data_IF_967193676105
#
_entry.id   IF_967193676105
#
_cell.length_a   1.000
_cell.length_b   1.000
_cell.length_c   1.000
_cell.angle_alpha   90.00
_cell.angle_beta   90.00
_cell.angle_gamma   90.00
#
_symmetry.space_group_name_H-M   'P 1'
#
loop_
_entity.id
_entity.type
_entity.pdbx_description
1 polymer ?
#
# COMPACT_ATOMS: atom_id res chain seq x y z
N UNK A 1 0.89 -15.34 -5.99
CA UNK A 1 0.15 -14.12 -6.58
C UNK A 1 0.11 -13.48 -5.26
N UNK A 2 -0.16 -12.11 -5.45
CA UNK A 2 -0.67 -11.11 -4.63
C UNK A 2 -1.31 -10.34 -4.71
N UNK A 3 -2.42 -9.28 -4.46
CA UNK A 3 -3.05 -8.22 -4.64
C UNK A 3 -3.49 -7.31 -3.22
N UNK A 4 -2.90 -6.13 -3.38
CA UNK A 4 -3.52 -5.21 -2.33
C UNK A 4 -4.56 -4.37 -2.79
N UNK A 5 -5.74 -4.08 -1.78
CA UNK A 5 -6.48 -3.18 -1.35
C UNK A 5 -6.37 -1.90 -0.81
N UNK A 6 -7.02 -0.86 -1.43
CA UNK A 6 -7.15 0.22 -0.44
C UNK A 6 -8.00 1.08 -0.93
N UNK A 7 -8.55 2.46 0.23
CA UNK A 7 -8.97 3.23 -0.63
C UNK A 7 -8.84 3.89 0.12
N UNK A 8 -9.77 5.59 -0.62
CA UNK A 8 -9.40 6.87 0.72
C UNK A 8 -9.15 7.40 1.35
N UNK A 9 -9.18 6.60 2.91
CA UNK A 9 -8.71 6.94 3.70
C UNK A 9 -7.55 6.43 4.15
N UNK A 10 -6.47 5.25 3.26
CA UNK A 10 -5.71 4.79 3.27
C UNK A 10 -4.17 6.52 3.02
N UNK A 11 -3.60 6.77 4.04
CA UNK A 11 -3.12 8.43 3.93
C UNK A 11 -1.35 7.95 4.98
N UNK A 12 -0.95 8.66 4.74
CA UNK A 12 0.64 8.75 4.71
C UNK A 12 1.23 7.10 4.65
N UNK A 13 1.97 6.66 5.62
CA UNK A 13 2.59 5.55 4.99
C UNK A 13 1.61 4.56 4.02
N UNK A 14 -0.20 4.67 4.39
CA UNK A 14 -0.81 3.55 3.20
C UNK A 14 -0.29 4.49 1.79
N UNK A 15 -0.44 5.39 1.85
CA UNK A 15 0.12 6.30 0.74
C UNK A 15 1.25 5.83 0.04
N UNK A 16 2.48 5.66 0.85
CA UNK A 16 3.63 5.45 0.35
C UNK A 16 3.80 3.96 0.59
N UNK A 17 3.02 2.80 0.84
CA UNK A 17 3.01 1.60 0.21
C UNK A 17 2.15 1.29 -0.85
N UNK A 18 0.89 1.67 -1.09
CA UNK A 18 0.46 1.67 -2.03
C UNK A 18 1.13 1.61 -3.22
N UNK A 19 1.46 3.09 -3.51
CA UNK A 19 3.01 3.41 -4.44
C UNK A 19 3.81 2.57 -4.76
N UNK A 20 4.47 2.59 -3.52
CA UNK A 20 5.41 1.21 -3.70
C UNK A 20 5.46 0.17 -3.92
N UNK A 21 4.01 0.01 -3.75
CA UNK A 21 3.67 -1.70 -4.50
C UNK A 21 3.49 -2.10 -6.09
N UNK A 22 3.05 -0.49 -6.15
CA UNK A 22 2.87 -0.67 -7.62
C UNK A 22 4.38 -0.79 -9.04
N UNK A 23 5.27 0.56 -7.84
CA UNK A 23 6.65 0.56 -8.11
C UNK A 23 7.47 -0.83 -8.35
N UNK A 24 7.39 -1.76 -7.38
CA UNK A 24 8.27 -3.09 -7.26
C UNK A 24 7.16 -3.81 -7.72
N UNK A 25 6.08 -3.40 -9.02
CA UNK A 25 5.07 -4.54 -9.56
C UNK A 25 5.20 -5.98 -8.80
N UNK A 26 4.75 -6.10 -7.43
CA UNK A 26 4.33 -6.89 -6.74
C UNK A 26 2.80 -8.01 -6.67
N UNK A 27 1.85 -7.33 -7.75
CA UNK A 27 0.73 -7.27 -8.14
C UNK A 27 -0.29 -6.40 -8.41
N UNK A 28 -1.31 -6.43 -8.40
CA UNK A 28 -2.42 -5.23 -8.85
C UNK A 28 -2.74 -4.86 -7.01
N UNK A 29 -3.00 -3.07 -7.38
CA UNK A 29 -3.10 -2.41 -6.47
C UNK A 29 -5.04 -2.47 -6.63
N UNK A 30 -5.95 -2.29 -6.03
CA UNK A 30 -7.45 -2.21 -6.01
C UNK A 30 -7.88 -1.46 -5.41
N UNK A 31 -9.14 -0.94 -5.47
CA UNK A 31 -10.10 -0.10 -4.77
C UNK A 31 -10.16 1.17 -4.99
N UNK A 32 -9.82 2.37 -4.11
CA UNK A 32 -10.04 3.64 -4.52
C UNK A 32 -8.49 4.19 -4.51
N UNK A 33 -8.30 5.61 -4.88
CA UNK A 33 -7.15 6.19 -5.38
C UNK A 33 -6.86 6.32 -3.26
N UNK A 34 -5.55 6.43 -2.89
CA UNK A 34 -5.46 6.95 -1.22
C UNK A 34 -5.47 8.23 -1.43
N UNK A 35 -5.46 8.69 -0.19
CA UNK A 35 -5.56 10.29 0.18
C UNK A 35 -4.38 11.55 -0.41
N UNK A 36 -3.50 11.21 -0.29
CA UNK A 36 -2.57 12.01 -0.88
C UNK A 36 -1.53 12.74 0.23
N UNK A 37 -1.09 12.58 1.51
CA UNK A 37 -0.96 13.03 2.72
C UNK A 37 0.81 12.44 2.87
N UNK A 38 1.32 12.74 2.34
CA UNK A 38 2.98 11.96 2.66
C UNK A 38 3.29 12.81 3.13
N UNK A 39 3.29 13.91 3.60
CA UNK A 39 4.19 14.92 4.20
C UNK A 39 4.64 14.23 5.54
N UNK A 40 6.23 14.45 5.98
CA UNK A 40 6.62 13.49 7.64
C UNK A 40 6.31 14.55 8.18
N UNK A 41 5.35 14.00 9.79
CA UNK A 41 5.10 15.29 10.08
C UNK A 41 5.66 14.95 11.56
N UNK A 42 6.06 15.24 12.41
CA UNK A 42 6.94 15.25 13.76
C UNK A 42 6.83 16.24 14.48
N UNK A 43 6.41 15.64 15.99
CA UNK A 43 5.79 16.68 17.35
C UNK A 43 7.12 16.50 17.91
N UNK A 44 8.02 17.46 17.57
CA UNK A 44 9.16 17.35 18.38
C UNK A 44 8.99 18.71 19.07
N UNK A 45 7.97 20.05 19.23
CA UNK A 45 8.04 21.11 19.54
C UNK A 45 7.11 21.52 20.35
N UNK A 46 6.84 21.93 21.53
CA UNK A 46 5.98 22.12 22.12
C UNK A 46 5.45 23.33 22.62
N UNK A 47 4.27 23.91 22.51
CA UNK A 47 4.24 25.12 22.93
C UNK A 47 4.21 25.30 24.57
N UNK A 48 4.14 26.63 25.10
CA UNK A 48 4.74 26.78 26.45
C UNK A 48 3.58 26.01 27.78
N UNK A 49 2.66 25.89 26.84
CA UNK A 49 1.35 25.03 27.65
C UNK A 49 1.70 23.44 27.50
N UNK A 50 2.31 23.14 26.73
CA UNK A 50 2.48 21.73 26.49
C UNK A 50 1.70 21.68 25.11
N UNK A 51 1.16 22.29 24.87
CA UNK A 51 0.55 21.95 23.26
C UNK A 51 1.77 21.23 22.58
N UNK A 52 1.33 19.73 21.88
CA UNK A 52 1.88 19.60 20.56
C UNK A 52 1.97 20.03 19.41
N UNK A 53 2.65 20.13 18.36
CA UNK A 53 2.41 20.99 17.13
C UNK A 53 3.16 20.06 16.27
N UNK A 54 2.02 19.72 15.15
CA UNK A 54 2.36 18.76 13.94
C UNK A 54 3.17 19.59 13.39
N UNK A 55 4.74 19.54 12.74
CA UNK A 55 4.99 20.36 11.98
C UNK A 55 5.67 19.27 10.93
N UNK A 56 5.21 19.87 9.13
CA UNK A 56 6.29 18.93 8.57
C UNK A 56 7.69 19.73 8.28
N UNK A 57 8.19 18.13 8.36
CA UNK A 57 9.69 17.91 8.76
C UNK A 57 10.47 17.54 7.45
N UNK A 58 9.72 16.52 6.67
CA UNK A 58 10.20 16.34 5.78
C UNK A 58 9.27 15.60 4.73
N UNK A 59 9.74 15.22 3.37
CA UNK A 59 8.63 14.92 2.19
C UNK A 59 9.01 13.42 1.21
N UNK A 60 8.18 13.11 0.71
CA UNK A 60 8.76 11.97 -0.20
C UNK A 60 8.88 12.10 -1.17
N UNK A 61 9.92 11.57 -1.86
CA UNK A 61 10.30 12.04 -3.36
C UNK A 61 10.37 10.46 -4.20
N UNK A 62 9.54 9.71 -5.11
CA UNK A 62 9.38 8.78 -5.89
C UNK A 62 10.20 9.06 -7.26
N UNK A 63 10.70 8.24 -7.81
CA UNK A 63 12.00 8.55 -9.17
C UNK A 63 10.66 8.69 -10.34
N UNK A 64 9.27 7.87 -10.49
CA UNK A 64 8.78 7.93 -11.42
C UNK A 64 7.93 9.13 -11.54
N UNK A 65 7.42 9.20 -10.21
CA UNK A 65 6.12 10.80 -9.93
C UNK A 65 6.85 11.88 -9.48
N UNK A 66 8.03 11.79 -8.81
CA UNK A 66 8.73 13.03 -7.90
C UNK A 66 7.98 12.84 -6.92
N UNK A 67 7.54 14.25 -6.53
CA UNK A 67 6.83 14.76 -5.38
C UNK A 67 5.39 14.62 -5.58
N UNK A 68 5.04 13.96 -6.27
CA UNK A 68 3.35 13.92 -6.94
C UNK A 68 2.29 13.15 -6.23
N UNK A 69 3.07 12.20 -5.35
CA UNK A 69 2.09 11.89 -4.35
C UNK A 69 0.99 12.58 -3.40
N UNK A 70 1.82 13.66 -2.76
CA UNK A 70 1.85 14.50 -1.77
C UNK A 70 0.61 15.74 -2.64
N UNK A 71 -0.66 15.80 -2.07
CA UNK A 71 -2.00 16.08 -2.29
C UNK A 71 -2.81 15.35 -3.35
N UNK A 72 -2.23 14.12 -3.76
CA UNK A 72 -2.95 13.57 -5.00
C UNK A 72 -3.76 12.05 -4.46
N UNK A 73 -2.21 11.34 -3.82
CA UNK A 73 -2.29 10.40 -3.33
C UNK A 73 -1.81 8.96 -4.52
N UNK A 74 -1.81 7.73 -4.46
CA UNK A 74 -1.45 7.15 -5.13
C UNK A 74 -2.87 6.05 -6.01
N UNK A 75 -2.45 6.26 -7.42
CA UNK A 75 -3.71 5.65 -8.12
C UNK A 75 -3.88 4.26 -8.20
N UNK A 76 -4.64 3.56 -8.28
CA UNK A 76 -5.24 1.79 -7.96
C UNK A 76 -5.01 1.79 -9.40
N UNK A 77 -4.78 -0.31 -9.97
CA UNK A 77 -4.95 -0.21 -11.12
C UNK A 77 -6.05 -0.51 -11.80
N UNK A 78 -7.66 -0.96 -10.80
CA UNK A 78 -8.53 -1.45 -10.81
C UNK A 78 -9.48 -0.65 -9.93
N UNK A 79 -9.84 0.55 -10.20
CA UNK A 79 -11.01 1.42 -9.36
C UNK A 79 -12.34 0.54 -8.59
N UNK A 80 -12.59 0.21 -7.96
CA UNK A 80 -13.76 -0.81 -7.00
C UNK A 80 -13.77 0.18 -6.09
N UNK A 81 -15.20 0.30 -5.33
CA UNK A 81 -15.86 0.69 -4.71
C UNK A 81 -16.85 0.13 -4.12
N UNK A 82 -17.20 0.13 -2.42
CA UNK A 82 -18.23 -0.56 -1.83
C UNK A 82 -18.95 0.71 -1.22
N UNK A 83 -20.44 0.55 -1.80
CA UNK A 83 -21.53 1.73 -1.85
C UNK A 83 -22.59 1.17 -0.40
N UNK A 84 -23.00 2.10 0.20
CA UNK A 84 -23.24 2.13 1.53
C UNK A 84 -24.90 1.04 1.35
N UNK A 85 -25.41 0.52 0.35
CA UNK A 85 -26.04 -0.22 0.36
C UNK A 85 -25.16 -2.14 0.06
N UNK A 86 -24.22 -2.21 -0.14
CA UNK A 86 -23.35 -2.90 -0.38
C UNK A 86 -23.00 -3.81 1.15
N UNK A 87 -22.68 -3.01 1.81
CA UNK A 87 -22.84 -2.96 3.40
C UNK A 87 -23.94 -3.58 4.20
N UNK A 88 -24.80 -2.81 4.31
CA UNK A 88 -26.16 -3.56 3.89
C UNK A 88 -26.73 -5.23 4.05
N UNK A 89 -25.91 -5.10 3.06
CA UNK A 89 -25.90 -6.93 2.01
C UNK A 89 -24.94 -7.88 2.34
N UNK A 90 -24.04 -7.06 3.60
CA UNK A 90 -22.17 -7.43 3.74
C UNK A 90 -21.57 -8.63 2.62
N UNK A 91 -21.61 -7.13 1.58
CA UNK A 91 -21.24 -7.55 -0.06
C UNK A 91 -19.79 -6.52 0.45
N UNK A 92 -18.50 -7.34 -0.12
CA UNK A 92 -17.27 -6.47 0.29
C UNK A 92 -17.15 -6.59 -1.73
N UNK A 93 -17.26 -6.05 -2.11
CA UNK A 93 -16.89 -6.16 -3.73
C UNK A 93 -14.88 -5.81 -3.88
N UNK A 94 -14.63 -5.23 -3.12
CA UNK A 94 -13.05 -4.81 -3.47
C UNK A 94 -12.61 -5.86 -3.07
N UNK A 95 -12.99 -6.43 -1.51
CA UNK A 95 -12.39 -8.22 -1.16
C UNK A 95 -12.95 -9.44 -2.58
N UNK A 96 -14.18 -9.55 -2.68
CA UNK A 96 -14.44 -10.28 -3.80
C UNK A 96 -13.45 -10.25 -5.18
N UNK A 97 -13.57 -8.73 -5.62
CA UNK A 97 -12.35 -9.12 -6.50
C UNK A 97 -11.14 -8.98 -6.22
N UNK A 98 -10.40 -8.68 -5.11
CA UNK A 98 -9.31 -9.20 -4.66
C UNK A 98 -9.29 -10.98 -4.98
N UNK A 99 -10.18 -11.48 -4.22
CA UNK A 99 -10.01 -12.87 -4.22
C UNK A 99 -10.43 -13.62 -5.94
N UNK A 100 -10.89 -12.62 -6.79
CA UNK A 100 -11.16 -13.05 -8.31
C UNK A 100 -9.73 -12.77 -8.57
N UNK A 101 -9.14 -12.13 -8.66
CA UNK A 101 -7.44 -11.85 -9.26
C UNK A 101 -6.49 -12.60 -8.70
N UNK A 102 -6.79 -13.13 -7.72
CA UNK A 102 -5.69 -13.83 -6.77
C UNK A 102 -5.90 -15.28 -7.43
N UNK A 103 -7.28 -16.08 -6.77
CA UNK A 103 -7.48 -17.19 -8.16
C UNK A 103 -6.95 -17.25 -9.51
N UNK A 104 -7.38 -16.28 -10.08
CA UNK A 104 -7.02 -16.67 -11.38
C UNK A 104 -5.38 -16.49 -12.26
N UNK A 105 -4.80 -15.64 -11.17
CA UNK A 105 -3.22 -15.61 -10.85
C UNK A 105 -3.03 -17.35 -10.39
N UNK A 106 -3.89 -17.87 -9.49
CA UNK A 106 -3.05 -19.30 -9.33
C UNK A 106 -3.42 -20.21 -10.35
N UNK A 107 -4.15 -19.68 -10.81
CA UNK A 107 -5.06 -21.13 -12.10
C UNK A 107 -3.56 -20.64 -13.50
N UNK A 108 -3.33 -19.46 -13.29
CA UNK A 108 -2.08 -18.96 -14.63
C UNK A 108 -0.64 -19.52 -14.09
N UNK A 109 -0.30 -19.04 -13.00
CA UNK A 109 1.31 -18.74 -13.10
C UNK A 109 1.63 -20.03 -12.22
N UNK A 110 0.55 -20.95 -11.70
CA UNK A 110 0.94 -21.51 -10.93
C UNK A 110 1.19 -21.96 -9.22
N UNK A 111 1.87 -22.76 -8.50
CA UNK A 111 2.27 -22.57 -7.03
C UNK A 111 4.07 -21.86 -7.79
N UNK A 112 4.62 -21.43 -6.51
CA UNK A 112 6.01 -21.14 -6.44
C UNK A 112 6.82 -21.99 -5.62
N UNK A 113 7.06 -22.92 -6.49
CA UNK A 113 8.16 -23.79 -5.52
C UNK A 113 8.99 -23.09 -4.39
N UNK A 114 9.16 -24.12 -3.57
CA UNK A 114 9.13 -23.80 -2.23
C UNK A 114 10.72 -23.75 -2.65
N UNK A 115 11.63 -22.58 -2.18
CA UNK A 115 13.31 -22.33 -2.34
C UNK A 115 14.26 -23.19 -1.54
N UNK A 116 14.73 -24.17 -2.94
CA UNK A 116 16.10 -24.95 -2.04
C UNK A 116 16.67 -24.11 -0.91
N UNK A 117 17.15 -23.97 0.39
CA UNK A 117 17.64 -23.98 1.30
C UNK A 117 18.91 -24.10 1.63
N UNK A 118 19.35 -25.28 1.11
CA UNK A 118 20.50 -26.15 0.93
C UNK A 118 21.50 -26.03 0.12
N UNK A 119 23.02 -25.81 0.53
CA UNK A 119 23.37 -26.57 1.38
C UNK A 119 23.26 -25.20 2.34
N UNK A 120 22.93 -25.22 3.75
CA UNK A 120 22.55 -23.85 4.74
C UNK A 120 24.01 -23.25 4.46
N UNK A 121 24.47 -22.01 4.88
CA UNK A 121 25.75 -20.83 4.78
C UNK A 121 26.35 -21.56 6.00
N UNK A 122 27.97 -21.50 5.62
CA UNK A 122 28.95 -21.88 6.79
C UNK A 122 29.12 -20.40 7.80
N UNK A 123 28.86 -20.91 8.90
CA UNK A 123 29.15 -20.22 10.44
C UNK A 123 30.41 -20.16 10.31
N UNK A 124 31.20 -20.87 9.95
CA UNK A 124 33.25 -20.48 9.67
C UNK A 124 33.50 -19.29 9.85
N UNK A 125 34.10 -18.87 10.52
CA UNK A 125 34.78 -17.75 10.24
C UNK A 125 35.96 -18.02 9.30
N UNK A 126 36.25 -16.89 8.31
CA UNK A 126 37.02 -16.88 7.24
C UNK A 126 38.56 -17.14 7.55
#
# INVERSE_FOLDING_TARGET
>A
PMVAITNEFAGSDGDIFSHSWKMMNLGKLIGKRTWGGVIGIWPRNSLVDGTMTSQPEFSFWFKDVGWGIENYGAEVDIEIDNFPQDYVKNIDNQLDKGIEIVLKDLKTKGSVLRPDFTPKPSLKLP
#
